data_IF_893583402357
#
_entry.id   IF_893583402357
#
_cell.length_a   1.000
_cell.length_b   1.000
_cell.length_c   1.000
_cell.angle_alpha   90.00
_cell.angle_beta   90.00
_cell.angle_gamma   90.00
#
_symmetry.space_group_name_H-M   'P 1'
#
loop_
_entity.id
_entity.type
_entity.pdbx_description
1 polymer ?
#
# COMPACT_ATOMS: atom_id res chain seq x y z
N UNK A 1 18.20 12.93 13.52
CA UNK A 1 18.32 14.31 13.06
C UNK A 1 19.45 14.54 11.94
N UNK A 2 20.73 14.32 12.25
CA UNK A 2 21.85 14.20 11.29
C UNK A 2 21.32 13.73 9.96
N UNK A 3 22.39 14.14 9.35
CA UNK A 3 22.24 12.97 7.41
C UNK A 3 20.89 14.07 6.95
N UNK A 4 19.64 13.21 7.35
CA UNK A 4 18.55 13.62 6.47
C UNK A 4 17.59 14.61 6.66
N UNK A 5 18.09 15.54 7.87
CA UNK A 5 16.99 16.62 8.17
C UNK A 5 15.66 16.60 8.20
N UNK A 6 15.48 17.84 7.16
CA UNK A 6 13.45 17.68 6.98
C UNK A 6 12.85 16.51 6.16
N UNK A 7 14.05 15.68 5.78
CA UNK A 7 13.59 14.88 4.49
C UNK A 7 13.26 13.24 5.77
N UNK A 8 13.92 13.31 6.99
CA UNK A 8 12.90 12.08 7.54
C UNK A 8 12.00 12.58 8.06
N UNK A 9 10.85 12.17 7.87
CA UNK A 9 9.20 12.46 7.87
C UNK A 9 8.84 12.05 9.50
N UNK A 10 9.53 11.21 9.80
CA UNK A 10 9.25 10.62 11.11
C UNK A 10 9.42 9.00 11.18
N UNK A 11 8.62 8.03 12.47
CA UNK A 11 8.86 6.82 12.26
C UNK A 11 7.00 6.18 12.31
N UNK A 12 7.07 4.79 12.10
CA UNK A 12 5.57 4.06 12.80
C UNK A 12 5.89 3.59 13.87
N UNK A 13 6.70 3.51 14.52
CA UNK A 13 6.68 3.22 16.18
C UNK A 13 6.42 4.80 17.26
N UNK A 14 5.42 4.38 17.31
CA UNK A 14 4.66 5.22 18.51
C UNK A 14 5.63 5.32 19.61
N UNK A 15 6.74 4.68 20.08
CA UNK A 15 7.28 4.58 21.43
C UNK A 15 8.67 5.21 21.14
N UNK A 16 9.32 5.10 19.40
CA UNK A 16 10.39 5.46 19.29
C UNK A 16 9.92 7.35 19.02
N UNK A 17 8.88 7.58 18.46
CA UNK A 17 8.59 8.64 17.81
C UNK A 17 8.14 9.56 19.34
N UNK A 18 7.88 8.88 20.00
CA UNK A 18 8.07 9.49 21.62
C UNK A 18 9.19 9.90 22.19
N UNK A 19 10.02 8.80 21.94
CA UNK A 19 11.34 9.43 22.82
C UNK A 19 12.06 10.12 21.75
N UNK A 20 11.77 10.48 20.58
CA UNK A 20 12.85 11.08 19.89
C UNK A 20 12.45 12.49 19.49
N UNK A 21 10.84 12.39 19.73
CA UNK A 21 10.18 13.94 19.82
C UNK A 21 10.29 13.93 18.37
N UNK A 22 9.78 13.02 17.38
CA UNK A 22 9.68 12.78 15.62
C UNK A 22 8.14 12.62 15.82
N UNK A 23 7.44 13.10 14.43
CA UNK A 23 6.15 12.59 13.94
C UNK A 23 5.70 10.91 14.11
N UNK A 24 5.28 10.71 14.62
CA UNK A 24 4.42 9.19 14.38
C UNK A 24 3.61 8.79 13.16
N UNK A 25 3.80 8.43 12.04
CA UNK A 25 3.38 7.97 10.52
C UNK A 25 2.83 6.77 10.74
N UNK A 26 1.58 7.01 10.25
CA UNK A 26 0.64 5.54 9.47
C UNK A 26 -0.28 6.07 8.91
N UNK A 27 -0.76 5.01 8.30
CA UNK A 27 -2.14 4.92 7.28
C UNK A 27 -3.02 4.08 7.69
N UNK A 28 -3.93 3.60 7.14
CA UNK A 28 -4.77 2.27 7.20
C UNK A 28 -4.25 0.91 6.30
N UNK A 29 -4.48 -0.31 6.86
CA UNK A 29 -3.48 -1.46 6.74
C UNK A 29 -4.91 -2.09 5.96
N UNK A 30 -4.38 -3.34 5.04
CA UNK A 30 -4.79 -4.02 4.13
C UNK A 30 -6.36 -5.34 5.01
N UNK A 31 -6.26 -5.11 6.30
CA UNK A 31 -6.77 -6.14 7.16
C UNK A 31 -8.15 -5.58 7.23
N UNK A 32 -7.86 -4.26 6.94
CA UNK A 32 -9.54 -3.34 6.93
C UNK A 32 -10.51 -3.83 5.72
N UNK A 33 -9.84 -3.53 4.36
CA UNK A 33 -10.92 -4.17 3.51
C UNK A 33 -10.98 -5.53 3.27
N UNK A 34 -9.82 -6.50 3.76
CA UNK A 34 -9.76 -7.69 3.88
C UNK A 34 -11.31 -8.24 5.04
N UNK A 35 -11.48 -7.92 6.11
CA UNK A 35 -12.31 -7.61 6.73
C UNK A 35 -13.99 -7.34 6.33
N UNK A 36 -13.71 -6.16 5.90
CA UNK A 36 -14.81 -6.11 5.47
C UNK A 36 -15.48 -6.77 4.06
N UNK A 37 -15.00 -7.06 3.52
CA UNK A 37 -14.73 -7.87 2.30
C UNK A 37 -15.39 -9.40 2.56
N UNK A 38 -14.94 -10.02 3.48
CA UNK A 38 -14.94 -10.97 4.02
C UNK A 38 -16.50 -11.11 4.56
N UNK A 39 -16.86 -10.15 5.26
CA UNK A 39 -18.19 -9.68 5.74
C UNK A 39 -19.25 -9.66 4.71
N UNK A 40 -19.27 -9.09 3.52
CA UNK A 40 -20.36 -8.78 2.48
C UNK A 40 -21.01 -10.10 2.26
N UNK A 41 -22.30 -10.18 1.94
CA UNK A 41 -23.22 -10.96 1.83
C UNK A 41 -23.53 -11.27 0.34
N UNK A 42 -23.08 -10.43 -0.68
CA UNK A 42 -23.38 -10.41 -2.37
C UNK A 42 -22.17 -9.96 -3.14
N UNK A 43 -21.92 -10.11 -4.21
CA UNK A 43 -20.76 -9.90 -5.19
C UNK A 43 -20.71 -8.39 -5.24
N UNK A 44 -21.97 -7.83 -5.45
CA UNK A 44 -21.78 -6.32 -5.99
C UNK A 44 -21.67 -5.58 -3.97
N UNK A 45 -21.76 -6.24 -2.59
CA UNK A 45 -21.48 -5.26 -1.29
C UNK A 45 -19.95 -5.61 -1.70
N UNK A 46 -19.32 -6.54 -2.09
CA UNK A 46 -18.06 -7.08 -2.05
C UNK A 46 -17.04 -6.01 -2.98
N UNK A 47 -17.71 -6.24 -4.21
CA UNK A 47 -17.16 -4.69 -5.00
C UNK A 47 -17.45 -3.17 -4.44
N UNK A 48 -17.93 -3.25 -3.63
CA UNK A 48 -18.13 -1.93 -3.04
C UNK A 48 -17.45 -1.46 -1.50
N UNK A 49 -16.87 -3.17 -0.89
CA UNK A 49 -16.18 -2.87 0.58
C UNK A 49 -14.96 -2.35 0.31
N UNK A 50 -14.28 -2.02 -0.43
CA UNK A 50 -12.73 -1.23 -0.53
C UNK A 50 -13.41 0.39 -0.22
N UNK A 51 -14.25 0.91 -1.10
CA UNK A 51 -14.70 2.05 -0.99
C UNK A 51 -15.45 2.16 0.44
N UNK A 52 -16.46 1.52 1.01
CA UNK A 52 -17.08 1.43 1.99
C UNK A 52 -15.54 1.84 3.67
N UNK A 53 -15.30 1.22 3.37
CA UNK A 53 -13.94 1.01 4.26
C UNK A 53 -12.92 2.77 4.07
N UNK A 54 -12.76 3.09 3.10
CA UNK A 54 -12.61 4.47 2.84
C UNK A 54 -13.62 5.43 2.86
N UNK A 55 -14.87 5.24 2.94
CA UNK A 55 -15.53 6.49 3.58
C UNK A 55 -15.78 6.19 4.92
N UNK A 56 -15.79 5.11 5.65
CA UNK A 56 -16.03 5.17 7.21
C UNK A 56 -14.68 5.60 7.41
N UNK A 57 -13.59 5.76 7.21
CA UNK A 57 -12.17 6.20 7.45
C UNK A 57 -12.04 7.64 7.42
N UNK A 58 -12.84 8.57 6.34
CA UNK A 58 -13.00 9.47 6.23
C UNK A 58 -13.83 10.65 6.97
N UNK A 59 -14.77 9.63 7.72
CA UNK A 59 -15.36 10.19 8.89
C UNK A 59 -15.10 10.58 10.38
N UNK A 60 -14.15 9.62 10.39
CA UNK A 60 -12.89 9.78 11.74
C UNK A 60 -11.86 10.34 11.14
N UNK A 61 -11.34 10.64 9.92
CA UNK A 61 -9.91 11.02 9.71
C UNK A 61 -9.97 11.96 8.75
N UNK A 62 -9.07 13.01 8.87
CA UNK A 62 -9.21 14.02 7.79
C UNK A 62 -7.60 14.36 7.45
N UNK A 63 -7.14 15.46 6.38
CA UNK A 63 -5.90 15.63 5.93
C UNK A 63 -4.91 14.67 5.83
N UNK A 64 -3.75 14.69 6.49
CA UNK A 64 -2.83 13.57 5.93
C UNK A 64 -2.87 12.65 6.08
N UNK A 65 -3.97 11.91 6.69
CA UNK A 65 -4.82 10.65 6.98
C UNK A 65 -5.29 9.64 6.13
N UNK A 66 -5.93 10.80 4.67
CA UNK A 66 -6.61 10.46 3.79
C UNK A 66 -5.72 9.72 2.60
N UNK A 67 -5.12 8.70 2.67
CA UNK A 67 -4.23 7.57 2.15
C UNK A 67 -4.84 6.69 1.31
N UNK A 68 -5.11 6.25 0.27
CA UNK A 68 -5.75 5.36 -0.51
C UNK A 68 -4.73 4.16 -0.48
N UNK A 69 -5.18 3.07 0.15
CA UNK A 69 -4.50 1.73 -0.56
C UNK A 69 -5.04 0.90 -1.06
N UNK A 70 -4.83 0.86 -2.44
CA UNK A 70 -5.70 0.19 -3.74
C UNK A 70 -5.61 -1.09 -4.05
N UNK A 71 -4.34 -1.72 -3.46
CA UNK A 71 -3.77 -2.79 -4.14
C UNK A 71 -4.16 -4.30 -3.33
N UNK A 72 -5.31 -4.17 -2.31
CA UNK A 72 -6.05 -5.01 -1.42
C UNK A 72 -6.22 -5.84 -2.70
N UNK A 73 -6.90 -5.68 -3.78
CA UNK A 73 -7.70 -6.41 -4.56
C UNK A 73 -7.45 -6.04 -6.44
N UNK A 74 -6.04 -5.52 -5.75
CA UNK A 74 -5.71 -4.93 -7.39
C UNK A 74 -5.39 -3.39 -8.00
N UNK A 75 -4.68 -2.77 -8.08
CA UNK A 75 -4.70 -1.22 -8.50
C UNK A 75 -5.37 -0.96 -9.00
N UNK A 76 -5.61 -1.45 -10.41
CA UNK A 76 -5.93 -0.84 -11.78
C UNK A 76 -7.65 -1.32 -11.59
N UNK A 77 -8.09 -2.43 -11.51
CA UNK A 77 -9.73 -2.18 -11.01
C UNK A 77 -10.32 -1.44 -9.91
N UNK A 78 -9.32 -0.87 -9.14
CA UNK A 78 -9.51 -0.13 -8.03
C UNK A 78 -10.07 1.16 -8.63
N UNK A 79 -8.92 1.52 -9.17
CA UNK A 79 -8.76 3.33 -9.75
C UNK A 79 -10.25 3.44 -10.70
N UNK A 80 -10.16 2.47 -11.52
CA UNK A 80 -11.57 2.36 -12.42
C UNK A 80 -13.06 2.54 -12.11
N UNK A 81 -13.02 1.90 -11.20
CA UNK A 81 -14.28 1.74 -10.36
C UNK A 81 -14.34 2.99 -8.76
N UNK A 82 -13.06 3.10 -8.59
CA UNK A 82 -13.17 4.78 -7.80
C UNK A 82 -14.19 5.83 -7.70
N UNK A 83 -15.09 5.96 -6.69
CA UNK A 83 -16.33 7.03 -6.76
C UNK A 83 -15.32 8.91 -6.65
N UNK A 84 -15.43 9.67 -7.46
CA UNK A 84 -14.91 10.89 -7.44
C UNK A 84 -14.56 11.76 -6.52
N UNK A 85 -15.44 11.64 -5.75
CA UNK A 85 -15.17 12.34 -3.95
C UNK A 85 -13.10 11.42 -3.58
N UNK A 86 -13.10 10.17 -4.01
CA UNK A 86 -11.54 9.57 -3.49
C UNK A 86 -10.45 10.46 -4.31
N UNK A 87 -11.14 11.47 -5.42
CA UNK A 87 -9.95 11.61 -6.20
C UNK A 87 -9.34 12.94 -5.40
N UNK A 88 -9.78 13.49 -4.53
CA UNK A 88 -9.88 14.67 -3.15
C UNK A 88 -8.94 14.15 -2.10
N UNK A 89 -8.81 12.97 -2.24
CA UNK A 89 -8.11 12.08 -0.80
C UNK A 89 -6.49 12.30 -1.12
N UNK A 90 -5.85 13.00 -0.07
CA UNK A 90 -4.46 13.71 -0.17
C UNK A 90 -3.29 12.49 -1.21
N UNK A 91 -3.43 11.45 -0.92
CA UNK A 91 -2.42 10.70 -1.38
C UNK A 91 -3.03 9.04 -1.56
N UNK A 92 -2.31 8.23 -2.14
CA UNK A 92 -2.05 6.45 -2.66
C UNK A 92 -0.61 5.95 -1.77
N UNK A 93 -0.81 4.72 -1.06
CA UNK A 93 0.01 4.03 -0.92
C UNK A 93 0.57 2.92 -1.93
N UNK A 94 1.74 2.97 -2.26
CA UNK A 94 1.52 1.64 -3.49
C UNK A 94 2.38 0.86 -2.48
N UNK A 95 2.24 -0.41 -2.26
CA UNK A 95 2.41 -1.41 -1.29
C UNK A 95 2.56 -2.86 -2.24
N UNK A 96 2.08 -3.04 -3.36
CA UNK A 96 2.96 -4.18 -4.24
C UNK A 96 2.91 -3.66 -5.40
N UNK A 97 3.32 -4.70 -6.27
CA UNK A 97 3.52 -4.94 -7.71
C UNK A 97 4.87 -3.89 -7.94
N UNK A 98 4.47 -3.26 -9.43
CA UNK A 98 6.00 -2.24 -10.37
C UNK A 98 5.31 -0.91 -9.35
N UNK A 99 6.40 -0.69 -8.83
CA UNK A 99 6.31 0.86 -7.95
C UNK A 99 5.81 1.97 -9.17
N UNK A 100 6.67 1.44 -10.23
CA UNK A 100 6.79 2.78 -11.36
C UNK A 100 5.42 2.87 -11.99
N UNK A 101 4.65 1.67 -12.38
CA UNK A 101 3.51 1.45 -13.14
C UNK A 101 2.31 2.43 -11.72
N UNK A 102 2.39 1.58 -10.61
CA UNK A 102 1.56 2.23 -9.69
C UNK A 102 1.43 3.89 -9.58
N UNK A 103 2.37 4.42 -9.47
CA UNK A 103 2.71 5.67 -9.72
C UNK A 103 1.85 6.65 -10.92
N UNK A 104 2.42 6.08 -11.77
CA UNK A 104 2.21 6.46 -13.32
C UNK A 104 0.74 6.15 -13.50
N UNK A 105 0.01 4.94 -12.97
CA UNK A 105 -1.53 4.92 -12.53
C UNK A 105 -2.01 5.69 -11.79
N UNK A 106 -1.67 6.40 -10.73
CA UNK A 106 -2.42 7.08 -9.53
C UNK A 106 -1.97 8.63 -10.44
N UNK A 107 -1.17 8.93 -10.75
CA UNK A 107 -1.17 10.23 -11.65
C UNK A 107 -2.25 10.81 -12.81
N UNK A 108 -2.15 9.52 -13.50
CA UNK A 108 -2.91 9.36 -14.93
C UNK A 108 -4.67 9.70 -14.26
N UNK A 109 -4.74 8.74 -13.43
CA UNK A 109 -6.21 8.78 -12.91
C UNK A 109 -6.37 10.04 -11.91
N UNK A 110 -5.40 10.50 -11.18
CA UNK A 110 -5.59 11.92 -10.52
C UNK A 110 -6.08 13.23 -11.72
N UNK A 111 -4.94 13.04 -12.98
CA UNK A 111 -5.57 13.78 -13.95
C UNK A 111 -6.80 13.70 -14.92
N UNK A 112 -7.36 12.50 -15.11
CA UNK A 112 -8.59 11.84 -15.37
C UNK A 112 -9.65 12.87 -14.56
N UNK A 113 -9.62 12.93 -13.31
CA UNK A 113 -10.17 13.14 -12.32
C UNK A 113 -10.48 14.68 -11.75
N UNK A 114 -9.26 15.49 -13.37
CA UNK A 114 -9.37 17.30 -12.87
C UNK A 114 -8.33 17.15 -11.73
N UNK A 115 -7.99 16.43 -10.91
CA UNK A 115 -6.98 16.63 -9.73
C UNK A 115 -5.27 17.44 -10.54
N UNK A 116 -4.69 18.20 -9.64
CA UNK A 116 -3.24 18.37 -9.57
C UNK A 116 -2.07 17.56 -9.56
N UNK A 117 -1.94 16.52 -9.61
CA UNK A 117 -0.85 15.03 -9.46
C UNK A 117 0.26 15.66 -8.22
N UNK A 118 0.67 17.49 -9.00
CA UNK A 118 1.74 17.80 -8.07
C UNK A 118 1.41 18.37 -6.35
N UNK A 119 -0.13 18.09 -6.08
CA UNK A 119 -0.28 18.64 -5.07
C UNK A 119 -0.81 16.77 -3.81
N UNK A 120 -0.60 15.71 -5.03
CA UNK A 120 -1.29 14.36 -4.78
C UNK A 120 0.12 14.06 -3.65
N UNK A 121 0.16 13.27 -2.93
CA UNK A 121 0.84 12.22 -1.85
C UNK A 121 1.52 11.21 -2.87
N UNK A 122 2.31 10.22 -3.11
CA UNK A 122 2.65 9.04 -3.55
C UNK A 122 3.63 8.65 -2.41
N UNK A 123 3.26 7.43 -1.23
CA UNK A 123 3.39 6.40 -0.35
C UNK A 123 4.54 5.26 -0.86
N UNK A 124 5.59 5.27 -1.14
CA UNK A 124 6.24 4.15 -1.45
C UNK A 124 6.84 3.11 -0.43
N UNK A 125 6.10 2.18 -0.04
CA UNK A 125 6.57 1.28 1.15
C UNK A 125 6.49 -0.27 0.92
N UNK A 126 6.32 -0.74 -0.24
CA UNK A 126 6.80 -2.27 -0.89
C UNK A 126 8.53 -2.41 -1.10
N UNK A 127 9.14 -3.29 0.33
CA UNK A 127 10.44 -4.00 -0.13
C UNK A 127 11.39 -2.41 -0.41
N UNK A 128 11.65 -1.43 0.08
CA UNK A 128 12.76 -0.33 -0.81
C UNK A 128 14.06 -0.80 -0.42
N UNK A 129 14.67 -0.67 -0.81
CA UNK A 129 16.05 -0.36 -0.86
C UNK A 129 16.53 1.27 -1.58
N UNK A 130 18.30 1.56 -0.87
CA UNK A 130 18.49 3.00 -1.35
C UNK A 130 18.45 3.25 -2.88
N UNK A 131 18.66 2.41 -3.48
CA UNK A 131 18.76 2.96 -5.11
C UNK A 131 17.77 2.72 -5.58
N UNK A 132 16.43 1.86 -4.95
CA UNK A 132 15.01 2.38 -5.71
C UNK A 132 14.46 3.33 -5.33
N UNK A 133 14.55 3.79 -3.82
CA UNK A 133 14.14 5.12 -3.14
C UNK A 133 14.69 6.30 -4.28
N UNK A 134 16.14 6.33 -4.21
CA UNK A 134 16.85 7.41 -5.23
C UNK A 134 15.98 7.44 -6.75
N UNK A 135 16.15 5.86 -7.33
CA UNK A 135 15.60 5.93 -8.62
C UNK A 135 13.71 6.81 -8.70
N UNK A 136 13.52 6.34 -7.76
CA UNK A 136 11.67 6.63 -7.48
C UNK A 136 11.63 8.20 -7.03
N UNK A 137 12.77 9.07 -6.08
CA UNK A 137 12.97 10.24 -6.30
C UNK A 137 13.21 10.64 -7.40
N UNK A 138 14.50 10.61 -8.17
CA UNK A 138 14.69 10.98 -9.37
C UNK A 138 13.35 11.60 -10.51
N UNK A 139 12.54 10.41 -10.88
CA UNK A 139 11.61 9.90 -11.44
C UNK A 139 10.60 10.46 -11.03
N UNK A 140 10.35 10.78 -10.06
CA UNK A 140 8.20 11.67 -9.84
C UNK A 140 8.76 12.85 -9.05
N UNK A 141 10.09 13.69 -8.80
CA UNK A 141 10.19 14.43 -7.89
C UNK A 141 9.32 15.68 -9.10
N UNK A 142 8.65 16.56 -8.67
CA UNK A 142 7.73 17.66 -9.33
C UNK A 142 6.52 17.02 -9.70
N UNK A 143 6.84 16.20 -10.21
CA UNK A 143 4.98 15.30 -10.13
C UNK A 143 4.02 14.83 -9.28
N UNK A 144 4.71 14.19 -8.19
CA UNK A 144 4.11 13.98 -7.33
C UNK A 144 4.93 14.61 -5.54
N UNK A 145 4.08 14.47 -4.60
CA UNK A 145 5.16 14.58 -3.41
C UNK A 145 4.95 13.36 -3.15
N UNK A 146 6.50 13.18 -3.48
CA UNK A 146 6.84 11.40 -2.79
C UNK A 146 6.95 11.18 -1.56
N UNK A 147 6.83 10.07 -0.87
CA UNK A 147 7.50 9.61 0.46
C UNK A 147 7.87 8.11 0.59
N UNK A 148 8.52 7.90 1.47
CA UNK A 148 9.01 6.56 1.34
C UNK A 148 8.97 5.71 2.82
N UNK A 149 8.73 4.67 2.76
CA UNK A 149 8.68 3.92 3.92
C UNK A 149 9.70 3.06 3.91
N UNK A 150 10.62 3.05 4.51
CA UNK A 150 12.02 2.24 4.90
C UNK A 150 11.80 1.40 5.61
N UNK A 151 12.11 0.03 5.24
CA UNK A 151 11.41 -1.04 6.41
C UNK A 151 12.55 -1.71 6.54
N UNK A 152 12.88 -3.28 6.44
CA UNK A 152 13.45 -4.22 6.74
C UNK A 152 14.74 -4.06 6.26
N UNK A 153 15.07 -3.89 5.35
CA UNK A 153 16.68 -2.63 4.57
C UNK A 153 16.63 -1.73 5.35
N UNK A 154 16.36 -0.71 6.00
CA UNK A 154 16.96 -0.05 6.81
C UNK A 154 16.88 -0.87 8.76
N UNK A 155 16.21 -1.32 9.11
CA UNK A 155 16.38 -2.18 9.98
C UNK A 155 16.81 -3.27 10.41
N UNK A 156 17.11 -4.06 9.32
CA UNK A 156 17.93 -5.49 9.10
C UNK A 156 18.51 -5.73 8.07
N UNK A 157 19.28 -4.80 7.96
CA UNK A 157 20.02 -5.58 6.83
C UNK A 157 21.43 -5.72 7.04
N UNK A 158 21.92 -6.56 7.27
CA UNK A 158 23.00 -7.37 7.00
C UNK A 158 24.10 -7.93 5.92
N UNK A 159 23.43 -7.57 5.14
CA UNK A 159 24.06 -7.93 3.70
C UNK A 159 25.60 -7.51 3.68
N UNK A 160 26.13 -8.83 3.22
CA UNK A 160 28.04 -8.07 3.05
C UNK A 160 29.03 -8.58 4.41
N UNK A 161 27.94 -8.48 5.16
CA UNK A 161 28.81 -8.48 6.78
C UNK A 161 28.72 -9.32 7.31
N UNK A 162 28.27 -10.29 6.53
CA UNK A 162 28.73 -12.20 7.13
C UNK A 162 28.86 -12.93 6.04
N UNK A 163 29.60 -14.28 5.97
CA UNK A 163 29.35 -14.81 4.95
C UNK A 163 28.39 -15.54 4.22
N UNK A 164 28.07 -15.78 3.23
CA UNK A 164 26.71 -16.12 2.47
C UNK A 164 25.54 -16.06 3.07
N UNK A 165 25.11 -14.81 3.20
CA UNK A 165 24.14 -14.32 3.85
C UNK A 165 23.73 -14.42 4.78
N UNK A 166 24.29 -15.52 5.92
CA UNK A 166 23.70 -16.04 7.07
C UNK A 166 22.81 -15.31 7.78
N UNK A 167 22.82 -14.02 7.94
CA UNK A 167 21.79 -12.90 8.83
C UNK A 167 20.77 -12.68 7.54
N UNK A 168 20.51 -13.15 6.93
CA UNK A 168 19.66 -12.62 5.61
C UNK A 168 18.51 -12.74 6.57
N UNK A 169 17.42 -11.30 6.05
CA UNK A 169 16.09 -11.35 7.22
C UNK A 169 15.07 -12.47 6.59
N UNK A 170 14.42 -13.25 7.66
CA UNK A 170 13.35 -14.27 7.53
C UNK A 170 12.07 -13.53 7.08
N UNK A 171 11.54 -14.05 6.24
CA UNK A 171 10.24 -13.30 5.41
C UNK A 171 8.92 -14.10 6.84
N UNK A 172 8.75 -13.16 7.50
CA UNK A 172 7.15 -13.85 8.60
C UNK A 172 6.28 -12.78 8.08
N UNK A 173 4.83 -12.89 8.23
CA UNK A 173 3.80 -12.44 8.10
C UNK A 173 2.63 -12.96 9.35
N UNK A 174 2.24 -11.88 9.38
CA UNK A 174 0.67 -12.08 10.44
C UNK A 174 -0.40 -11.53 9.52
N UNK A 175 -1.20 -12.64 9.62
CA UNK A 175 -2.35 -11.57 8.79
C UNK A 175 -3.73 -11.98 9.50
N UNK A 176 -4.76 -11.49 9.04
CA UNK A 176 -6.08 -11.36 9.22
C UNK A 176 -6.66 -12.89 8.92
N UNK A 177 -7.18 -14.08 8.87
CA UNK A 177 -7.22 -15.22 8.19
C UNK A 177 -9.25 -15.38 8.22
N UNK A 178 -9.90 -14.88 9.00
CA UNK A 178 -10.85 -14.75 9.08
C UNK A 178 -11.98 -13.80 10.00
N UNK A 179 -13.11 -13.18 9.23
CA UNK A 179 -14.06 -12.38 10.41
C UNK A 179 -15.40 -13.21 10.21
N UNK A 180 -15.80 -13.15 11.07
CA UNK A 180 -17.08 -13.69 11.51
C UNK A 180 -17.24 -15.10 10.98
N UNK A 181 -16.29 -16.00 11.39
CA UNK A 181 -15.99 -17.41 10.66
C UNK A 181 -16.16 -17.27 9.24
N UNK A 182 -15.95 -16.35 8.59
CA UNK A 182 -16.06 -15.76 7.23
C UNK A 182 -14.22 -16.08 6.82
N UNK A 183 -13.79 -16.29 5.55
CA UNK A 183 -12.22 -16.39 5.33
C UNK A 183 -12.12 -15.18 4.52
N UNK A 184 -10.81 -14.07 5.12
CA UNK A 184 -10.57 -13.13 4.19
C UNK A 184 -9.60 -13.36 3.03
N UNK A 185 -9.72 -12.59 2.20
CA UNK A 185 -8.84 -12.84 0.75
C UNK A 185 -7.87 -11.43 0.66
N UNK A 186 -6.59 -11.46 0.32
CA UNK A 186 -5.90 -10.54 -0.45
C UNK A 186 -5.43 -11.33 -1.86
N UNK A 187 -5.68 -10.21 -2.67
CA UNK A 187 -5.04 -10.88 -3.75
C UNK A 187 -3.53 -9.95 -4.51
N UNK A 188 -3.62 -8.43 -4.11
CA UNK A 188 -1.93 -7.66 -4.21
C UNK A 188 -2.30 -7.93 -5.91
N UNK A 189 -1.46 -6.66 -6.63
CA UNK A 189 -0.89 -6.37 -7.66
C UNK A 189 0.22 -7.44 -8.09
N UNK A 190 0.91 -8.15 -7.14
CA UNK A 190 1.83 -9.07 -7.13
C UNK A 190 1.03 -10.59 -7.05
N UNK A 191 0.78 -11.48 -7.72
CA UNK A 191 -0.35 -12.71 -7.42
C UNK A 191 1.17 -13.61 -6.48
N UNK A 192 2.53 -13.49 -6.46
CA UNK A 192 2.94 -14.26 -5.20
C UNK A 192 2.46 -13.89 -3.41
N UNK A 193 1.67 -12.71 -3.61
CA UNK A 193 1.33 -12.61 -2.41
C UNK A 193 0.28 -12.09 -2.54
N UNK A 194 -0.68 -13.12 -2.91
CA UNK A 194 -1.58 -13.34 -2.88
C UNK A 194 -2.30 -14.55 -1.42
N UNK A 195 -3.57 -14.38 -1.18
CA UNK A 195 -3.60 -15.47 0.30
C UNK A 195 -5.14 -15.48 0.24
N UNK A 196 -5.85 -16.72 0.39
CA UNK A 196 -7.02 -17.17 0.46
C UNK A 196 -6.95 -18.55 -0.05
N UNK A 197 -8.40 -19.30 0.33
CA UNK A 197 -8.77 -20.67 -0.94
C UNK A 197 -8.43 -20.38 -1.83
N UNK A 198 -8.42 -21.24 -2.92
CA UNK A 198 -8.28 -21.26 -4.48
C UNK A 198 -9.79 -20.88 -4.65
N UNK A 199 -11.03 -21.06 -4.25
CA UNK A 199 -12.05 -21.23 -4.81
C UNK A 199 -12.57 -19.33 -4.22
N UNK A 200 -12.35 -18.71 -3.66
CA UNK A 200 -12.26 -17.53 -2.84
C UNK A 200 -11.11 -16.34 -3.76
N UNK A 201 -10.03 -16.81 -4.35
CA UNK A 201 -9.16 -16.50 -4.51
C UNK A 201 -10.01 -16.02 -5.98
N UNK A 202 -10.18 -17.54 -7.14
CA UNK A 202 -10.80 -16.98 -7.91
C UNK A 202 -12.30 -16.32 -8.57
N UNK A 203 -12.96 -16.19 -7.09
CA UNK A 203 -14.34 -15.40 -6.94
C UNK A 203 -14.00 -13.96 -6.78
N UNK A 204 -12.94 -13.52 -6.14
CA UNK A 204 -12.31 -12.22 -6.01
C UNK A 204 -12.11 -11.66 -6.93
N UNK A 205 -11.04 -12.20 -8.33
CA UNK A 205 -10.74 -12.03 -9.39
C UNK A 205 -11.54 -11.54 -10.12
N UNK A 206 -12.84 -12.21 -10.03
CA UNK A 206 -14.13 -12.25 -10.94
C UNK A 206 -14.40 -10.92 -10.70
N UNK A 207 -14.68 -10.83 -9.35
CA UNK A 207 -15.64 -9.80 -9.00
C UNK A 207 -14.85 -8.71 -8.83
N UNK A 208 -13.11 -8.43 -8.46
CA UNK A 208 -12.30 -7.30 -9.04
C UNK A 208 -11.96 -7.41 -10.75
N UNK A 209 -12.24 -7.83 -11.33
CA UNK A 209 -12.14 -7.78 -12.98
C UNK A 209 -10.56 -7.74 -12.70
N UNK A 210 -9.58 -8.91 -11.99
CA UNK A 210 -7.88 -9.13 -11.99
C UNK A 210 -8.01 -9.81 -13.12
N UNK A 211 -7.07 -8.98 -14.06
CA UNK A 211 -6.51 -10.12 -15.27
C UNK A 211 -5.00 -10.80 -14.86
N UNK A 212 -4.49 -11.47 -15.59
CA UNK A 212 -3.40 -11.85 -15.85
C UNK A 212 -2.11 -10.52 -14.92
N UNK A 213 -1.85 -11.03 -14.11
CA UNK A 213 -0.73 -10.63 -13.48
C UNK A 213 0.35 -10.83 -13.87
N UNK A 214 1.23 -9.75 -13.92
CA UNK A 214 3.44 -10.74 -13.74
C UNK A 214 3.71 -10.56 -12.29
N UNK A 215 4.19 -12.13 -11.91
CA UNK A 215 4.94 -12.20 -10.73
C UNK A 215 6.40 -11.07 -10.28
N UNK A 216 6.60 -11.21 -9.11
CA UNK A 216 7.64 -10.36 -8.89
C UNK A 216 8.18 -11.10 -7.75
N UNK A 217 9.60 -10.87 -7.51
CA UNK A 217 10.33 -11.06 -6.52
C UNK A 217 9.59 -10.97 -5.64
N UNK A 218 10.02 -11.13 -4.61
CA UNK A 218 9.18 -10.62 -2.67
C UNK A 218 10.63 -10.11 -2.53
N UNK A 219 10.60 -8.89 -2.06
CA UNK A 219 12.24 -8.47 -1.07
C UNK A 219 11.32 -8.75 0.55
N UNK A 220 12.30 -9.06 1.15
CA UNK A 220 11.93 -9.57 2.68
C UNK A 220 13.01 -8.76 3.41
#
# INVERSE_FOLDING_TARGET
MEGLGKKFVGTSNCLIAMRREVEAIGTNAHELPMVYSALAESDEELADAPYQVLNDWQEEHDGNLRIILPDTFGTEGFLKRAPNWLSSWTGIRIDSGDPVKGAEAAIKWWKACGEDPTQKRVIFSDGLDEDMIAHLQRKFHGRVRCSFGWGTMLTNDFRGLVPDDALAPFSLVCKAISANGKPTVKLSDNPNKAMGSREEIERYKRVFGVGKQMSQKIIV
#
